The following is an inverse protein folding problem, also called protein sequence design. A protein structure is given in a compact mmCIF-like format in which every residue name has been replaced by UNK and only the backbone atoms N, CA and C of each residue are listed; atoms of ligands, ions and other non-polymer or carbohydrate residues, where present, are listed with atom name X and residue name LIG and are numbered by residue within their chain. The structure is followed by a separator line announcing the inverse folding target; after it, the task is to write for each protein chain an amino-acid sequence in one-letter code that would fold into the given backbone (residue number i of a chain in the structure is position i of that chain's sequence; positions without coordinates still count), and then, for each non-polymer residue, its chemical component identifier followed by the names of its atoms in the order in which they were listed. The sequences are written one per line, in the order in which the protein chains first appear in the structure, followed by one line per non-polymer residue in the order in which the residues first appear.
data_IF_717712363975
#
_entry.id   IF_717712363975
#
_cell.length_a   1.000
_cell.length_b   1.000
_cell.length_c   1.000
_cell.angle_alpha   90.00
_cell.angle_beta   90.00
_cell.angle_gamma   90.00
#
_symmetry.space_group_name_H-M   'P 1'
#
loop_
_entity.id
_entity.type
_entity.pdbx_description
1 polymer ?
#
# COMPACT_ATOMS: atom_id res chain seq x y z
N UNK A 1 -15.28 1.55 16.28
CA UNK A 1 -14.48 0.25 16.39
C UNK A 1 -12.82 0.67 16.97
N UNK A 2 -12.14 0.14 17.92
CA UNK A 2 -11.12 0.98 17.73
C UNK A 2 -10.09 -0.42 17.02
N UNK A 3 -9.09 -0.03 16.37
CA UNK A 3 -8.11 -0.98 15.87
C UNK A 3 -7.74 -1.64 16.64
N UNK A 4 -7.25 -2.65 16.57
CA UNK A 4 -6.55 -3.42 17.54
C UNK A 4 -4.69 -2.83 18.12
N UNK A 5 -4.57 -3.00 19.53
CA UNK A 5 -2.97 -2.29 19.66
C UNK A 5 -1.96 -2.89 19.11
N UNK A 6 -1.87 -2.07 17.58
CA UNK A 6 -0.24 -3.29 17.29
C UNK A 6 0.73 -2.93 18.43
N UNK A 7 1.56 -4.05 18.68
CA UNK A 7 2.50 -3.36 19.81
C UNK A 7 3.72 -4.17 19.49
N UNK A 8 4.07 -4.80 18.41
CA UNK A 8 5.46 -4.88 18.30
C UNK A 8 5.67 -4.38 16.29
N UNK A 9 6.89 -3.81 16.43
CA UNK A 9 7.08 -3.27 15.13
C UNK A 9 6.95 -4.28 13.79
N UNK A 10 7.33 -5.41 14.34
CA UNK A 10 7.21 -6.79 13.07
C UNK A 10 4.78 -6.58 12.81
N UNK A 11 3.72 -6.52 13.81
CA UNK A 11 2.61 -6.11 13.53
C UNK A 11 2.44 -4.42 12.83
N UNK A 12 3.24 -3.37 13.56
CA UNK A 12 2.99 -1.98 12.53
C UNK A 12 3.50 -2.61 11.37
N UNK A 13 4.48 -2.97 10.87
CA UNK A 13 4.71 -2.92 9.58
C UNK A 13 4.32 -3.90 8.79
N UNK A 14 3.24 -5.21 8.82
CA UNK A 14 2.70 -5.84 8.60
C UNK A 14 1.51 -4.50 8.33
N UNK A 15 1.00 -4.31 9.31
CA UNK A 15 -0.42 -3.55 9.21
C UNK A 15 -0.35 -2.23 7.64
N UNK A 16 0.97 -1.87 8.02
CA UNK A 16 0.65 -0.81 7.25
C UNK A 16 1.44 -1.35 5.78
N UNK A 17 2.11 -2.51 5.43
CA UNK A 17 1.98 -3.42 4.02
C UNK A 17 0.53 -3.39 3.84
N UNK A 18 -0.49 -4.11 4.47
CA UNK A 18 -1.21 -4.53 4.27
C UNK A 18 -2.30 -2.88 3.38
N UNK A 19 -2.26 -2.11 3.81
CA UNK A 19 -2.98 -0.58 3.93
C UNK A 19 -2.13 0.11 2.40
N UNK A 20 -0.86 -0.22 2.43
CA UNK A 20 -0.10 -0.14 0.98
C UNK A 20 -0.93 -1.12 0.03
N UNK A 21 -0.81 -2.15 0.49
CA UNK A 21 -1.16 -3.10 -1.19
C UNK A 21 -2.92 -3.14 -1.06
N UNK A 22 -3.61 -2.38 -0.06
CA UNK A 22 -4.88 -1.90 -0.58
C UNK A 22 -5.23 -0.68 -1.27
N UNK A 23 -4.47 -0.02 -0.87
CA UNK A 23 -4.54 1.27 -1.53
C UNK A 23 -4.25 0.94 -3.10
N UNK A 24 -2.92 0.55 -3.32
CA UNK A 24 -2.53 -0.27 -4.54
C UNK A 24 -3.61 -0.42 -5.50
N UNK A 25 -4.35 -1.61 -4.90
CA UNK A 25 -5.19 -1.98 -5.74
C UNK A 25 -6.91 -1.50 -5.99
N UNK A 26 -6.60 -0.29 -4.82
CA UNK A 26 -7.72 0.69 -5.28
C UNK A 26 -7.47 1.53 -6.47
N UNK A 27 -6.70 1.90 -6.15
CA UNK A 27 -5.80 2.78 -7.14
C UNK A 27 -5.97 2.31 -8.99
N UNK A 28 -5.14 1.12 -9.42
CA UNK A 28 -5.19 -0.08 -10.15
C UNK A 28 -6.79 0.16 -10.51
N UNK A 29 -8.06 -0.85 -9.37
CA UNK A 29 -9.00 -0.80 -10.11
C UNK A 29 -9.86 0.69 -10.51
N UNK A 30 -9.49 1.70 -10.07
CA UNK A 30 -10.52 3.12 -10.19
C UNK A 30 -9.88 3.49 -11.34
N UNK A 31 -8.44 3.14 -11.63
CA UNK A 31 -7.76 3.39 -12.96
C UNK A 31 -8.33 2.56 -14.27
N UNK A 32 -8.40 1.55 -14.02
CA UNK A 32 -9.38 0.71 -15.07
C UNK A 32 -10.61 1.19 -15.11
N UNK A 33 -11.46 1.71 -14.28
CA UNK A 33 -12.99 2.23 -14.21
C UNK A 33 -13.00 3.81 -15.14
N UNK A 34 -11.65 4.25 -14.88
CA UNK A 34 -11.22 5.94 -15.40
C UNK A 34 -11.78 5.71 -16.98
N UNK A 35 -12.77 6.65 -17.59
CA UNK A 35 -12.28 7.22 -19.24
C UNK A 35 -12.19 8.60 -19.22
N UNK A 36 -11.71 9.17 -18.04
CA UNK A 36 -10.90 10.35 -18.62
C UNK A 36 -9.24 10.20 -18.18
N UNK A 37 -8.32 10.40 -19.59
CA UNK A 37 -6.92 10.22 -19.47
C UNK A 37 -6.16 10.49 -18.40
N UNK A 38 -6.51 12.25 -18.07
CA UNK A 38 -5.59 12.78 -17.09
C UNK A 38 -6.04 12.26 -15.76
N UNK A 39 -7.08 12.05 -15.16
CA UNK A 39 -7.32 11.15 -14.19
C UNK A 39 -7.00 9.79 -13.78
N UNK A 40 -7.35 8.89 -15.02
CA UNK A 40 -6.39 7.51 -15.55
C UNK A 40 -4.70 7.57 -14.99
N UNK A 41 -4.00 8.62 -16.13
CA UNK A 41 -2.79 8.32 -15.25
C UNK A 41 -2.11 8.86 -14.02
N UNK A 42 -2.80 9.65 -13.22
CA UNK A 42 -2.80 10.21 -11.74
C UNK A 42 -3.02 9.13 -11.01
N UNK A 43 -3.79 8.16 -11.14
CA UNK A 43 -4.65 6.59 -10.64
C UNK A 43 -3.52 6.12 -10.82
N UNK A 44 -2.43 5.72 -12.01
CA UNK A 44 -1.91 5.08 -12.39
C UNK A 44 -0.45 5.42 -11.24
N UNK A 45 0.40 6.41 -11.31
CA UNK A 45 0.97 7.15 -10.74
C UNK A 45 0.87 6.77 -8.94
N UNK A 46 -0.41 6.80 -8.79
CA UNK A 46 -0.99 6.88 -7.14
C UNK A 46 -0.57 5.26 -6.73
N UNK A 47 -0.95 4.28 -7.83
CA UNK A 47 -0.62 2.78 -7.96
C UNK A 47 0.79 2.44 -7.48
N UNK A 48 1.98 3.12 -8.51
CA UNK A 48 2.86 2.85 -8.39
C UNK A 48 3.83 3.12 -7.16
N UNK A 49 3.10 4.40 -6.86
CA UNK A 49 4.09 5.22 -5.36
C UNK A 49 3.14 3.67 -4.17
N UNK A 50 2.08 3.21 -4.21
CA UNK A 50 2.28 2.39 -3.04
C UNK A 50 2.74 1.04 -2.99
N UNK A 51 3.22 0.77 -4.15
CA UNK A 51 4.23 -0.69 -4.79
C UNK A 51 5.58 -0.37 -4.61
N UNK A 52 6.03 1.34 -4.30
CA UNK A 52 7.31 1.70 -3.95
C UNK A 52 7.27 1.95 -2.04
N UNK A 53 6.18 1.97 -1.53
CA UNK A 53 5.77 1.97 -0.45
C UNK A 53 5.97 0.56 0.00
N UNK A 54 5.08 -0.45 -0.70
CA UNK A 54 5.17 -1.71 -0.15
C UNK A 54 6.32 -2.46 0.27
N UNK A 55 7.27 -1.73 -0.93
CA UNK A 55 8.67 -2.23 -1.15
C UNK A 55 9.75 -1.93 -0.06
N UNK A 56 9.61 -0.74 0.38
CA UNK A 56 10.29 -0.46 1.29
C UNK A 56 9.68 -1.11 2.65
N UNK A 57 8.54 -1.11 2.79
CA UNK A 57 8.01 -1.99 4.21
C UNK A 57 8.61 -3.65 3.76
N UNK A 58 8.61 -3.82 2.74
CA UNK A 58 9.26 -5.29 2.85
C UNK A 58 10.28 -5.57 3.07
N UNK A 59 11.22 -4.66 2.67
CA UNK A 59 12.19 -4.22 3.10
C UNK A 59 13.02 -3.76 4.53
N UNK A 60 12.38 -3.49 5.32
CA UNK A 60 12.16 -3.62 6.73
C UNK A 60 11.59 -4.45 7.26
N UNK A 61 10.70 -5.16 7.35
CA UNK A 61 10.21 -6.44 7.37
C UNK A 61 11.25 -7.73 7.58
N UNK A 62 12.13 -7.51 6.47
CA UNK A 62 12.68 -8.59 6.32
C UNK A 62 14.31 -8.14 7.44
N UNK A 63 15.08 -6.61 7.42
CA UNK A 63 15.92 -6.88 8.61
C UNK A 63 15.32 -6.71 10.11
N UNK A 64 14.36 -7.34 10.71
CA UNK A 64 13.67 -7.23 11.52
C UNK A 64 14.17 -9.01 11.94
N UNK A 65 14.16 -9.66 10.79
CA UNK A 65 14.41 -11.22 11.10
C UNK A 65 12.97 -11.92 11.28
N UNK A 66 13.35 -13.41 11.31
CA UNK A 66 11.94 -13.96 11.51
C UNK A 66 11.62 -13.54 13.09
#
# INVERSE_FOLDING_TARGET
MTSPALRTPDQILRAALEKELAARDFYADLAHRCHVDFVKELLLQLQIEEEKHAALIRKALARLGP
#
